data_IF_484497674299
#
_entry.id   IF_484497674299
#
_cell.length_a   1.000
_cell.length_b   1.000
_cell.length_c   1.000
_cell.angle_alpha   90.00
_cell.angle_beta   90.00
_cell.angle_gamma   90.00
#
_symmetry.space_group_name_H-M   'P 1'
#
loop_
_entity.id
_entity.type
_entity.pdbx_description
1 polymer ?
#
# COMPACT_ATOMS: atom_id res chain seq x y z
N UNK A 1 52.24 43.36 -27.33
CA UNK A 1 52.13 43.60 -26.18
C UNK A 1 50.22 43.51 -25.60
N UNK A 2 49.92 42.08 -25.23
CA UNK A 2 48.58 41.76 -25.30
C UNK A 2 47.28 42.69 -25.18
N UNK A 3 46.30 42.54 -26.22
CA UNK A 3 45.01 43.27 -26.16
C UNK A 3 43.91 42.08 -25.13
N UNK A 4 43.32 42.26 -24.54
CA UNK A 4 42.14 41.98 -23.54
C UNK A 4 41.42 41.18 -24.30
N UNK A 5 40.76 40.16 -24.20
CA UNK A 5 39.74 39.49 -24.45
C UNK A 5 39.30 38.49 -22.89
N UNK A 6 38.04 38.67 -22.16
CA UNK A 6 37.41 38.47 -21.32
C UNK A 6 36.42 38.11 -21.78
N UNK A 7 36.69 36.88 -21.94
CA UNK A 7 35.82 35.95 -22.64
C UNK A 7 34.95 35.68 -21.81
N UNK A 8 33.46 36.51 -21.20
CA UNK A 8 32.60 36.32 -20.16
C UNK A 8 31.90 34.91 -20.76
N UNK A 9 32.34 34.03 -20.53
CA UNK A 9 31.49 32.68 -20.64
C UNK A 9 30.23 32.50 -19.82
N UNK A 10 29.37 33.16 -20.01
CA UNK A 10 27.60 33.19 -19.21
C UNK A 10 27.66 31.46 -18.85
N UNK A 11 28.05 31.77 -17.74
CA UNK A 11 27.70 29.99 -16.91
C UNK A 11 26.05 30.03 -16.73
N UNK A 12 25.39 29.06 -17.53
CA UNK A 12 24.22 29.08 -17.43
C UNK A 12 23.89 28.32 -16.12
N UNK A 13 23.38 28.47 -15.03
CA UNK A 13 23.26 27.72 -13.76
C UNK A 13 22.75 26.56 -14.54
N UNK A 14 23.43 25.14 -14.30
CA UNK A 14 23.11 24.24 -14.29
C UNK A 14 21.71 24.10 -13.03
N UNK A 15 20.35 24.06 -13.69
CA UNK A 15 19.06 23.81 -12.53
C UNK A 15 19.80 22.57 -12.17
N UNK A 16 19.24 22.34 -10.46
CA UNK A 16 19.96 21.04 -9.97
C UNK A 16 18.61 20.32 -10.14
N UNK A 17 18.94 19.63 -11.73
CA UNK A 17 17.60 18.13 -11.94
C UNK A 17 17.72 17.50 -10.32
N UNK A 18 16.59 17.89 -9.61
CA UNK A 18 16.72 16.94 -8.86
C UNK A 18 15.61 16.01 -9.34
N UNK A 19 16.25 14.53 -9.40
CA UNK A 19 15.98 13.45 -10.65
C UNK A 19 14.67 13.23 -9.87
N UNK A 20 13.56 13.62 -10.69
CA UNK A 20 12.35 12.87 -9.70
C UNK A 20 12.57 10.92 -10.20
N UNK A 21 12.65 10.87 -8.72
CA UNK A 21 12.80 8.75 -8.32
C UNK A 21 12.09 8.33 -8.95
N UNK A 22 12.01 8.01 -10.48
CA UNK A 22 11.44 6.79 -10.78
C UNK A 22 11.23 5.81 -10.30
N UNK A 23 10.21 4.92 -10.24
CA UNK A 23 10.55 3.36 -9.83
C UNK A 23 11.57 3.19 -10.90
N UNK A 24 11.73 2.90 -12.38
CA UNK A 24 12.38 2.34 -12.28
C UNK A 24 14.22 3.18 -11.93
N UNK A 25 14.15 4.37 -12.27
CA UNK A 25 15.03 4.60 -11.68
C UNK A 25 15.67 4.16 -10.45
N UNK A 26 14.85 3.74 -9.26
CA UNK A 26 15.25 3.48 -8.27
C UNK A 26 15.41 1.62 -8.45
N UNK A 27 14.97 1.03 -9.52
CA UNK A 27 15.02 -0.49 -9.40
C UNK A 27 16.70 -0.37 -10.18
N UNK A 28 16.79 0.11 -11.14
CA UNK A 28 18.48 0.04 -11.43
C UNK A 28 19.39 1.27 -10.55
N UNK A 29 19.35 1.91 -9.67
CA UNK A 29 20.11 2.31 -8.94
C UNK A 29 20.31 1.26 -7.55
N UNK A 30 18.98 0.72 -7.19
CA UNK A 30 19.44 -0.61 -6.46
C UNK A 30 19.67 -1.82 -6.66
N UNK A 31 19.73 -2.42 -7.67
CA UNK A 31 20.30 -3.03 -8.88
C UNK A 31 21.99 -3.05 -8.63
N UNK A 32 22.78 -1.91 -9.35
CA UNK A 32 23.67 -1.35 -9.26
C UNK A 32 24.40 -1.71 -7.91
N UNK A 33 23.87 -1.00 -6.77
CA UNK A 33 24.29 -1.04 -5.75
C UNK A 33 24.16 -2.42 -4.91
N UNK A 34 23.57 -3.22 -5.38
CA UNK A 34 23.62 -4.88 -4.16
C UNK A 34 24.60 -5.22 -5.71
N UNK A 35 24.67 -5.28 -6.96
CA UNK A 35 26.11 -5.70 -7.39
C UNK A 35 27.44 -5.28 -6.87
N UNK A 36 27.21 -4.50 -6.78
CA UNK A 36 28.52 -4.07 -6.27
C UNK A 36 29.08 -4.19 -4.62
N UNK A 37 27.59 -4.32 -4.12
CA UNK A 37 28.02 -5.34 -2.60
C UNK A 37 28.30 -6.41 -2.56
N UNK A 38 27.78 -7.26 -3.41
CA UNK A 38 27.75 -8.63 -3.85
C UNK A 38 29.28 -8.45 -4.55
N UNK A 39 30.04 -7.90 -5.24
CA UNK A 39 31.23 -8.07 -5.48
C UNK A 39 32.43 -7.67 -4.80
N UNK A 40 32.07 -6.61 -3.62
CA UNK A 40 32.97 -6.65 -2.20
C UNK A 40 32.87 -8.13 -0.89
N UNK A 41 31.32 -8.65 -1.22
CA UNK A 41 31.23 -9.93 -0.44
C UNK A 41 32.34 -10.81 -1.31
N UNK A 42 32.02 -11.44 -2.70
CA UNK A 42 32.54 -12.42 -3.06
C UNK A 42 34.19 -12.26 -2.80
N UNK A 43 35.02 -10.96 -3.25
CA UNK A 43 36.31 -10.67 -2.46
C UNK A 43 36.85 -11.03 -1.29
N UNK A 44 35.66 -10.76 -0.05
CA UNK A 44 35.70 -10.86 0.84
C UNK A 44 36.39 -12.72 1.54
N UNK A 45 34.78 -12.96 0.76
CA UNK A 45 34.85 -14.51 0.87
C UNK A 45 36.12 -15.08 0.51
N UNK A 46 36.55 -14.35 -0.04
CA UNK A 46 37.95 -15.43 -1.56
C UNK A 46 38.99 -15.33 -0.37
N UNK A 47 39.23 -13.68 -0.14
CA UNK A 47 40.16 -13.60 1.18
C UNK A 47 40.20 -14.00 2.30
N UNK A 48 39.08 -14.52 2.69
CA UNK A 48 38.88 -15.78 4.37
C UNK A 48 39.17 -16.83 3.88
N UNK A 49 38.83 -17.16 2.95
CA UNK A 49 39.02 -18.57 2.44
C UNK A 49 40.46 -18.61 1.98
N UNK A 50 41.42 -17.68 1.83
CA UNK A 50 42.38 -17.31 1.70
C UNK A 50 43.84 -17.67 2.96
N UNK A 51 43.11 -16.92 4.02
CA UNK A 51 43.40 -16.55 5.18
C UNK A 51 43.61 -17.67 5.37
N UNK A 52 41.91 -18.25 5.87
CA UNK A 52 42.24 -20.26 6.49
C UNK A 52 43.42 -21.09 5.55
N UNK A 53 43.11 -21.23 4.37
CA UNK A 53 44.40 -21.96 3.93
C UNK A 53 45.94 -21.42 4.28
N UNK A 54 45.75 -20.40 4.77
CA UNK A 54 47.40 -20.26 5.40
C UNK A 54 47.54 -20.38 7.05
N UNK A 55 46.18 -20.82 7.19
CA UNK A 55 46.30 -20.68 8.78
C UNK A 55 46.70 -19.45 9.46
N UNK A 56 46.33 -18.52 8.74
CA UNK A 56 46.70 -17.24 9.70
C UNK A 56 45.95 -16.97 10.53
N UNK A 57 46.53 -15.83 11.56
CA UNK A 57 45.82 -15.28 12.64
C UNK A 57 45.03 -14.24 12.47
N UNK A 58 43.38 -14.24 12.42
CA UNK A 58 42.57 -13.19 12.53
C UNK A 58 42.12 -12.87 13.39
N UNK A 59 42.33 -11.63 13.71
CA UNK A 59 41.68 -10.44 15.07
C UNK A 59 39.97 -10.98 14.97
N UNK A 60 39.40 -10.44 16.13
CA UNK A 60 38.01 -10.62 16.59
C UNK A 60 37.22 -10.06 15.50
N UNK A 61 37.71 -9.24 15.21
CA UNK A 61 36.63 -8.26 13.54
C UNK A 61 36.70 -8.97 12.60
N UNK A 62 37.87 -9.40 12.10
CA UNK A 62 37.39 -10.70 11.19
C UNK A 62 36.94 -11.65 10.87
N UNK A 63 37.15 -12.33 12.41
CA UNK A 63 36.56 -13.51 12.70
C UNK A 63 34.67 -13.72 12.64
N UNK A 64 34.46 -12.25 13.44
CA UNK A 64 32.81 -12.41 13.17
C UNK A 64 32.35 -11.76 11.66
N UNK A 65 33.56 -10.93 11.29
CA UNK A 65 32.86 -10.38 9.64
C UNK A 65 32.83 -12.10 8.88
N UNK A 66 34.36 -12.84 9.24
CA UNK A 66 34.06 -14.02 7.62
C UNK A 66 32.89 -14.62 8.76
N UNK A 67 32.37 -15.14 9.35
CA UNK A 67 31.14 -16.06 9.97
C UNK A 67 29.98 -15.06 9.81
N UNK A 68 29.76 -13.70 9.29
CA UNK A 68 28.48 -13.01 8.84
C UNK A 68 28.55 -12.72 7.35
N UNK A 69 29.32 -13.10 6.49
CA UNK A 69 29.95 -12.44 5.78
C UNK A 69 28.79 -13.45 4.64
N UNK A 70 29.11 -14.98 4.91
CA UNK A 70 27.76 -15.93 4.12
C UNK A 70 26.33 -15.29 4.07
N UNK A 71 26.09 -14.68 5.35
CA UNK A 71 24.58 -14.42 5.73
C UNK A 71 24.44 -13.13 4.55
N UNK A 72 25.17 -12.27 4.33
CA UNK A 72 24.72 -10.93 4.17
C UNK A 72 24.81 -11.33 2.36
N UNK A 73 25.73 -12.27 2.09
CA UNK A 73 25.64 -12.61 0.80
C UNK A 73 24.43 -12.99 0.26
N UNK A 74 23.89 -13.62 0.76
CA UNK A 74 22.43 -14.33 0.47
C UNK A 74 21.40 -13.61 0.52
N UNK A 75 21.29 -12.69 1.58
CA UNK A 75 20.45 -11.60 1.33
C UNK A 75 20.41 -11.02 0.27
N UNK A 76 21.52 -10.61 0.23
CA UNK A 76 22.00 -10.10 -1.35
C UNK A 76 21.41 -10.58 -2.44
N UNK A 77 21.90 -11.77 -2.72
CA UNK A 77 21.65 -12.94 -4.26
C UNK A 77 19.55 -12.64 -3.65
N UNK A 78 19.52 -13.20 -2.35
CA UNK A 78 17.55 -13.11 -2.39
C UNK A 78 17.01 -11.60 -2.35
N UNK A 79 17.96 -10.59 -2.14
CA UNK A 79 17.41 -9.09 -2.79
C UNK A 79 17.33 -9.05 -4.48
N UNK A 80 18.16 -9.56 -5.12
CA UNK A 80 18.44 -9.54 -6.66
C UNK A 80 17.36 -10.17 -6.82
N UNK A 81 17.43 -11.67 -6.84
CA UNK A 81 15.93 -12.33 -7.12
C UNK A 81 14.50 -11.88 -7.16
N UNK A 82 14.47 -11.60 -5.82
CA UNK A 82 12.80 -10.75 -5.25
C UNK A 82 12.87 -9.58 -6.14
N UNK A 83 13.77 -8.51 -6.87
CA UNK A 83 13.75 -7.55 -7.75
C UNK A 83 13.57 -7.59 -8.93
N UNK A 84 13.59 -8.93 -9.14
CA UNK A 84 14.26 -9.80 -10.80
C UNK A 84 15.45 -9.15 -11.45
N UNK A 85 16.22 -9.06 -10.63
CA UNK A 85 17.63 -8.55 -11.11
C UNK A 85 18.27 -9.46 -12.07
N UNK A 86 18.40 -10.95 -11.31
CA UNK A 86 19.10 -12.00 -12.16
C UNK A 86 18.68 -12.53 -13.71
N UNK A 87 18.83 -11.95 -14.71
CA UNK A 87 18.29 -12.08 -16.14
C UNK A 87 19.02 -12.43 -16.83
N UNK A 88 20.86 -12.10 -16.46
CA UNK A 88 22.16 -12.32 -17.73
C UNK A 88 22.91 -13.66 -17.35
N UNK A 89 23.34 -13.88 -17.82
CA UNK A 89 24.63 -14.78 -17.57
C UNK A 89 25.45 -14.56 -16.72
N UNK A 90 26.00 -13.00 -16.82
CA UNK A 90 27.04 -11.87 -15.86
C UNK A 90 26.30 -12.24 -14.69
N UNK A 91 25.19 -11.56 -14.43
CA UNK A 91 24.47 -11.58 -13.10
C UNK A 91 24.58 -13.16 -12.60
N UNK A 92 24.38 -14.20 -13.30
CA UNK A 92 24.03 -15.22 -12.45
C UNK A 92 25.81 -15.89 -12.30
N UNK A 93 26.54 -16.19 -12.88
CA UNK A 93 27.85 -15.96 -13.13
C UNK A 93 28.56 -15.77 -11.80
N UNK A 94 28.63 -14.41 -11.69
CA UNK A 94 28.51 -14.35 -9.99
C UNK A 94 27.91 -14.64 -8.70
N UNK A 95 26.36 -14.24 -8.74
CA UNK A 95 25.79 -15.40 -7.78
C UNK A 95 25.95 -16.72 -7.40
N UNK A 96 26.44 -17.32 -8.34
CA UNK A 96 26.91 -18.58 -8.27
C UNK A 96 28.58 -18.72 -8.26
N UNK A 97 29.22 -17.44 -8.21
CA UNK A 97 30.20 -17.60 -7.57
C UNK A 97 30.46 -17.90 -6.69
N UNK A 98 29.65 -16.96 -5.22
CA UNK A 98 29.44 -16.58 -4.16
C UNK A 98 28.70 -17.82 -3.40
N UNK A 99 27.82 -18.73 -4.36
CA UNK A 99 27.28 -19.60 -3.71
C UNK A 99 28.54 -20.58 -3.59
N UNK A 100 29.65 -20.87 -3.99
CA UNK A 100 30.54 -21.97 -4.11
C UNK A 100 31.34 -21.19 -2.69
N UNK A 101 31.77 -20.33 -2.56
CA UNK A 101 32.25 -19.70 -1.51
C UNK A 101 31.91 -19.78 0.13
N UNK A 102 30.31 -19.70 -0.36
CA UNK A 102 29.21 -19.35 1.05
C UNK A 102 28.86 -20.74 1.58
N UNK A 103 28.46 -21.41 0.64
CA UNK A 103 27.96 -22.74 0.71
C UNK A 103 28.04 -23.68 1.74
N UNK A 104 29.50 -23.79 2.57
CA UNK A 104 29.64 -24.67 3.22
C UNK A 104 29.17 -23.76 4.88
N UNK A 105 28.58 -22.27 4.72
CA UNK A 105 28.14 -21.57 6.00
C UNK A 105 26.59 -22.17 6.30
N UNK A 106 26.95 -22.08 7.74
CA UNK A 106 25.36 -22.97 7.81
C UNK A 106 23.98 -21.64 7.67
N UNK A 107 24.56 -20.01 7.94
CA UNK A 107 23.98 -19.00 7.54
C UNK A 107 23.21 -18.41 6.21
N UNK A 108 24.20 -19.12 4.95
CA UNK A 108 24.18 -19.17 4.15
C UNK A 108 22.47 -20.21 3.48
N UNK A 109 22.99 -21.48 4.21
CA UNK A 109 21.98 -22.51 4.14
C UNK A 109 20.57 -22.82 4.82
N UNK A 110 20.39 -21.34 5.93
CA UNK A 110 19.23 -21.10 6.42
C UNK A 110 18.34 -19.95 5.20
N UNK A 111 19.15 -19.58 4.07
CA UNK A 111 18.35 -18.47 3.59
C UNK A 111 17.97 -19.87 2.09
N UNK A 112 19.02 -20.32 1.71
CA UNK A 112 19.57 -21.42 0.80
C UNK A 112 19.93 -22.98 1.40
N UNK A 113 18.39 -23.78 0.78
CA UNK A 113 18.52 -25.05 1.63
C UNK A 113 19.19 -26.05 0.31
N UNK A 114 19.61 -25.36 -0.72
CA UNK A 114 20.32 -26.28 -2.16
C UNK A 114 20.69 -25.43 -2.97
N UNK A 115 21.07 -25.90 -4.01
CA UNK A 115 21.99 -25.24 -5.28
C UNK A 115 20.94 -24.12 -5.59
N UNK A 116 21.55 -23.38 -6.30
CA UNK A 116 20.84 -21.63 -6.90
C UNK A 116 20.28 -22.44 -8.27
N UNK A 117 19.29 -22.13 -8.53
CA UNK A 117 18.54 -22.51 -9.81
C UNK A 117 19.00 -21.84 -10.91
N UNK A 118 18.75 -22.81 -11.96
CA UNK A 118 19.14 -22.09 -13.83
C UNK A 118 18.95 -20.98 -14.05
N UNK A 119 19.69 -20.21 -15.05
CA UNK A 119 19.14 -18.75 -15.12
C UNK A 119 17.68 -18.98 -16.38
N UNK A 120 17.35 -19.84 -16.73
CA UNK A 120 15.71 -19.89 -16.94
C UNK A 120 15.05 -19.83 -16.04
N UNK A 121 15.51 -19.99 -14.84
CA UNK A 121 14.20 -20.35 -13.50
C UNK A 121 14.01 -18.60 -13.51
N UNK A 122 14.98 -18.35 -12.97
CA UNK A 122 15.38 -17.06 -12.54
C UNK A 122 14.59 -15.86 -13.71
N UNK A 123 14.62 -16.11 -14.64
CA UNK A 123 14.47 -15.13 -15.80
C UNK A 123 12.53 -15.50 -16.22
N UNK A 124 12.35 -16.39 -16.16
CA UNK A 124 10.97 -16.78 -15.69
C UNK A 124 10.02 -16.38 -14.54
N UNK A 125 10.98 -15.77 -13.58
CA UNK A 125 10.41 -15.10 -12.50
C UNK A 125 10.34 -13.41 -12.40
N UNK A 126 11.81 -13.07 -13.39
CA UNK A 126 12.36 -11.69 -13.00
C UNK A 126 11.32 -10.59 -13.61
N UNK A 127 10.56 -11.10 -14.39
CA UNK A 127 8.93 -10.10 -15.02
C UNK A 127 8.10 -9.76 -14.10
N UNK A 128 7.75 -10.80 -13.35
CA UNK A 128 6.46 -10.91 -12.07
C UNK A 128 7.29 -9.66 -10.77
N UNK A 129 8.72 -10.19 -10.52
CA UNK A 129 9.43 -9.84 -9.51
C UNK A 129 9.89 -8.56 -9.71
N UNK A 130 10.27 -8.01 -10.85
CA UNK A 130 10.32 -6.86 -10.87
C UNK A 130 9.17 -5.94 -11.45
N UNK A 131 7.77 -6.27 -11.35
CA UNK A 131 6.68 -5.77 -11.44
C UNK A 131 6.18 -5.55 -10.24
N UNK A 132 6.46 -6.66 -9.37
CA UNK A 132 6.46 -6.23 -8.02
C UNK A 132 7.00 -5.15 -7.38
N UNK A 133 8.49 -5.39 -7.32
CA UNK A 133 9.17 -3.66 -7.01
C UNK A 133 9.02 -2.48 -7.64
N UNK A 134 8.46 -2.57 -8.81
CA UNK A 134 8.39 -1.06 -9.44
C UNK A 134 6.97 -0.78 -8.40
N UNK A 135 6.31 -1.95 -8.44
CA UNK A 135 4.45 -1.39 -7.83
C UNK A 135 4.64 -0.87 -6.22
N UNK A 136 5.77 -1.84 -5.17
CA UNK A 136 5.86 -1.49 -3.96
C UNK A 136 6.91 0.23 -4.36
N UNK A 137 7.76 0.23 -5.07
CA UNK A 137 8.66 1.51 -5.01
C UNK A 137 7.66 2.99 -5.68
N UNK A 138 6.57 2.49 -6.34
CA UNK A 138 5.51 3.37 -6.62
C UNK A 138 4.93 3.38 -5.67
N UNK A 139 4.65 2.72 -4.85
CA UNK A 139 3.66 2.65 -3.69
C UNK A 139 4.51 3.68 -2.24
N UNK A 140 5.78 3.36 -2.01
CA UNK A 140 6.74 4.04 -1.26
C UNK A 140 7.28 6.01 -1.80
N UNK A 141 7.03 5.75 -2.92
CA UNK A 141 7.17 7.58 -3.77
C UNK A 141 5.87 8.38 -2.68
N UNK A 142 4.89 7.83 -2.33
CA UNK A 142 3.33 8.75 -2.56
C UNK A 142 3.76 9.51 -1.29
N UNK A 143 3.71 10.62 -1.22
CA UNK A 143 4.27 11.40 0.04
C UNK A 143 3.38 11.11 1.03
N UNK A 144 2.21 10.91 1.03
CA UNK A 144 1.25 10.80 2.58
C UNK A 144 1.00 9.31 2.84
N UNK A 145 1.77 9.19 3.85
CA UNK A 145 0.76 8.11 4.55
C UNK A 145 -0.19 8.11 5.33
N UNK A 146 -1.04 6.80 5.51
CA UNK A 146 -2.13 6.67 6.27
C UNK A 146 -1.92 5.96 7.42
N UNK A 147 -2.35 6.02 8.75
CA UNK A 147 -2.32 4.93 9.65
C UNK A 147 -3.41 5.37 10.44
N UNK A 148 -3.57 4.06 11.25
CA UNK A 148 -4.56 4.12 12.36
C UNK A 148 -4.36 3.86 13.89
N UNK A 149 -4.50 4.39 14.76
CA UNK A 149 -3.96 4.55 15.99
C UNK A 149 -5.24 3.83 16.95
N UNK A 150 -4.82 2.14 17.57
CA UNK A 150 -5.70 2.07 18.61
C UNK A 150 -4.97 0.71 19.34
N UNK A 151 -5.97 -0.53 19.68
CA UNK A 151 -5.37 -0.89 20.35
C UNK A 151 -5.70 -2.46 19.83
N UNK A 152 -4.19 -3.40 20.01
CA UNK A 152 -4.79 -4.48 19.73
C UNK A 152 -4.75 -5.73 20.93
N UNK A 153 -5.52 -6.67 20.26
CA UNK A 153 -5.41 -7.81 21.29
C UNK A 153 -4.66 -9.26 20.90
N UNK A 154 -4.33 -9.22 22.11
CA UNK A 154 -3.29 -10.56 22.01
C UNK A 154 -4.33 -11.54 23.17
N UNK A 155 -3.15 -12.98 23.34
CA UNK A 155 -3.51 -13.77 24.04
C UNK A 155 -2.91 -13.56 24.61
N UNK A 156 -3.19 -13.97 26.44
CA UNK A 156 -2.37 -14.40 27.94
C UNK A 156 -1.65 -15.13 27.44
N UNK A 157 -0.44 -15.42 28.43
CA UNK A 157 0.56 -16.43 28.51
C UNK A 157 0.14 -17.98 28.59
N UNK A 158 -0.55 -17.44 29.78
CA UNK A 158 -1.52 -18.61 30.07
C UNK A 158 -3.24 -18.43 29.82
N UNK A 159 -3.20 -18.99 29.06
CA UNK A 159 -4.81 -19.19 28.10
C UNK A 159 -6.24 -18.74 29.26
N UNK A 160 -6.17 -19.67 30.85
CA UNK A 160 -6.77 -19.14 32.04
C UNK A 160 -7.32 -17.73 31.90
N UNK A 161 -6.23 -17.12 31.75
CA UNK A 161 -6.49 -15.43 32.08
C UNK A 161 -6.95 -14.41 30.78
N UNK A 162 -7.39 -15.48 30.49
CA UNK A 162 -7.77 -14.95 28.89
C UNK A 162 -6.88 -14.23 27.87
N UNK A 163 -7.46 -12.68 27.52
CA UNK A 163 -6.40 -12.10 26.56
C UNK A 163 -6.48 -10.20 27.01
N UNK A 164 -4.87 -9.88 26.67
CA UNK A 164 -4.99 -8.24 27.10
C UNK A 164 -5.01 -7.61 25.80
N UNK A 165 -4.87 -6.15 26.20
CA UNK A 165 -5.06 -5.02 24.94
C UNK A 165 -3.43 -4.27 25.08
N UNK A 166 -2.61 -3.98 24.05
CA UNK A 166 -1.91 -2.98 23.85
C UNK A 166 -2.24 -1.85 23.16
N UNK A 167 -1.62 -0.92 23.24
CA UNK A 167 -1.76 0.30 21.97
C UNK A 167 -1.06 -0.08 20.92
N UNK A 168 -1.68 -0.28 19.50
CA UNK A 168 -0.63 -0.49 18.48
C UNK A 168 -1.46 0.38 17.28
N UNK A 169 -0.78 0.56 16.24
CA UNK A 169 -1.31 1.09 14.66
C UNK A 169 -1.50 -0.01 13.55
N UNK A 170 -2.20 0.06 13.02
CA UNK A 170 -2.15 -0.21 11.45
C UNK A 170 -1.85 0.76 10.57
N UNK A 171 -1.12 0.54 9.41
CA UNK A 171 -0.86 0.79 7.87
C UNK A 171 -1.95 0.76 7.12
N UNK A 172 -2.44 1.67 6.59
CA UNK A 172 -3.79 1.83 5.73
C UNK A 172 -3.20 1.56 4.22
N UNK A 173 -2.25 2.49 3.95
CA UNK A 173 -0.82 2.29 2.57
C UNK A 173 -0.39 4.05 2.72
N UNK A 174 -0.24 4.51 1.01
CA UNK A 174 0.16 5.78 1.03
C UNK A 174 -0.67 6.47 -0.12
N UNK A 175 -0.94 7.56 -0.31
CA UNK A 175 -1.52 8.27 -1.33
C UNK A 175 -0.88 9.75 -1.97
N UNK A 176 -1.10 10.21 -2.75
CA UNK A 176 -0.37 11.00 -3.71
C UNK A 176 -0.94 12.50 -2.90
N UNK A 177 -2.25 12.71 -2.66
CA UNK A 177 -3.02 13.85 -2.33
C UNK A 177 -3.34 13.46 -0.79
N UNK A 178 -3.75 14.13 -0.14
CA UNK A 178 -4.49 14.88 1.70
C UNK A 178 -5.72 13.66 1.21
N UNK A 179 -6.64 14.51 -0.09
CA UNK A 179 -7.83 13.88 -0.24
C UNK A 179 -7.56 12.41 -0.29
N UNK A 180 -6.95 11.62 -1.33
CA UNK A 180 -6.82 10.14 -1.55
C UNK A 180 -6.17 9.88 -0.02
N UNK A 181 -5.85 10.19 0.84
CA UNK A 181 -5.51 9.32 1.84
C UNK A 181 -6.51 9.48 2.98
N UNK A 182 -7.76 10.62 2.72
CA UNK A 182 -8.96 11.04 3.46
C UNK A 182 -9.63 9.63 2.74
N UNK A 183 -9.66 9.72 1.64
CA UNK A 183 -10.28 8.63 1.34
C UNK A 183 -9.82 7.07 1.32
N UNK A 184 -8.29 6.92 1.27
CA UNK A 184 -8.21 5.67 1.55
C UNK A 184 -8.74 5.17 2.99
N UNK A 185 -8.39 5.90 4.14
CA UNK A 185 -9.20 5.91 5.55
C UNK A 185 -10.59 5.75 5.46
N UNK A 186 -11.52 6.39 4.97
CA UNK A 186 -12.83 6.52 5.00
C UNK A 186 -13.15 5.05 3.78
N UNK A 187 -12.70 4.57 3.29
CA UNK A 187 -12.90 2.92 2.22
C UNK A 187 -12.21 2.16 3.60
N UNK A 188 -11.40 1.89 4.41
CA UNK A 188 -11.11 1.19 5.73
C UNK A 188 -11.98 0.68 6.48
N UNK A 189 -12.42 2.33 6.87
CA UNK A 189 -13.97 2.95 7.76
C UNK A 189 -15.09 1.94 7.08
N UNK A 190 -15.18 2.23 5.86
CA UNK A 190 -16.88 1.20 5.58
C UNK A 190 -16.37 -0.20 5.54
N UNK A 191 -15.52 -0.78 5.30
CA UNK A 191 -15.07 -2.25 5.33
C UNK A 191 -15.10 -2.78 6.40
N UNK A 192 -15.29 -1.95 7.78
CA UNK A 192 -15.06 -2.29 8.82
C UNK A 192 -13.99 -3.41 9.30
N UNK A 193 -13.09 -4.02 7.86
CA UNK A 193 -11.68 -4.89 8.13
C UNK A 193 -10.39 -4.41 8.68
N UNK A 194 -10.44 -4.85 9.99
CA UNK A 194 -9.60 -4.01 10.94
C UNK A 194 -8.12 -5.21 11.18
N UNK A 195 -7.56 -5.78 10.09
CA UNK A 195 -6.87 -6.92 9.97
C UNK A 195 -5.69 -6.53 11.19
N UNK A 196 -5.00 -6.69 11.97
CA UNK A 196 -3.88 -6.47 12.35
C UNK A 196 -2.91 -7.63 12.46
N UNK A 197 -3.13 -8.59 11.76
CA UNK A 197 -2.01 -9.75 11.26
C UNK A 197 -1.57 -9.46 9.55
N UNK A 198 0.17 -9.34 9.66
CA UNK A 198 0.49 -9.36 8.46
C UNK A 198 0.46 -10.50 7.69
N UNK A 199 0.17 -10.22 6.04
CA UNK A 199 -0.08 -11.14 5.29
C UNK A 199 1.29 -12.15 5.15
N UNK A 200 1.44 -13.64 6.04
CA UNK A 200 2.39 -14.46 5.39
C UNK A 200 3.26 -14.89 6.69
N UNK A 201 3.09 -13.69 7.52
CA UNK A 201 4.12 -13.93 8.80
C UNK A 201 3.39 -15.38 9.89
N UNK A 202 4.30 -16.16 10.59
CA UNK A 202 3.57 -16.97 11.05
C UNK A 202 4.03 -16.24 12.87
N UNK A 203 2.81 -16.48 13.95
CA UNK A 203 3.10 -16.08 15.12
C UNK A 203 2.91 -17.02 15.74
N UNK A 204 3.01 -18.63 15.28
CA UNK A 204 3.25 -19.21 16.21
C UNK A 204 4.15 -19.60 17.03
N UNK A 205 4.15 -19.43 18.07
CA UNK A 205 5.26 -19.30 18.75
C UNK A 205 5.95 -20.60 19.75
N UNK A 206 6.85 -21.17 19.24
CA UNK A 206 6.98 -22.46 20.14
C UNK A 206 7.52 -23.01 21.84
N UNK A 207 7.63 -21.74 22.42
CA UNK A 207 8.02 -21.91 23.74
C UNK A 207 6.24 -22.08 24.33
N UNK A 208 5.30 -21.48 23.92
CA UNK A 208 4.07 -21.44 24.44
C UNK A 208 3.46 -22.49 23.41
N UNK A 209 3.84 -23.05 22.34
CA UNK A 209 3.04 -24.48 21.48
C UNK A 209 1.46 -24.07 21.09
N UNK A 210 1.36 -23.23 20.27
CA UNK A 210 0.26 -22.31 19.94
C UNK A 210 0.60 -20.72 19.39
N UNK A 211 -0.38 -20.63 18.70
CA UNK A 211 -0.26 -19.14 17.80
C UNK A 211 -0.17 -18.04 18.83
N UNK A 212 0.82 -16.71 19.07
CA UNK A 212 0.56 -15.83 20.16
C UNK A 212 0.17 -14.51 19.90
N UNK A 213 -0.12 -14.24 18.68
CA UNK A 213 -0.17 -13.33 17.31
C UNK A 213 -1.73 -12.59 17.55
N UNK A 214 -1.52 -11.09 16.90
CA UNK A 214 -2.84 -10.18 17.04
C UNK A 214 -3.85 -10.62 17.17
N UNK A 215 -4.72 -10.41 17.62
CA UNK A 215 -6.48 -11.50 17.75
C UNK A 215 -7.61 -10.53 16.73
N UNK A 216 -7.24 -9.27 17.62
CA UNK A 216 -8.07 -8.11 16.80
C UNK A 216 -7.57 -6.96 17.08
N UNK A 217 -7.75 -5.48 16.44
CA UNK A 217 -8.08 -4.20 16.19
C UNK A 217 -8.86 -3.47 16.37
N UNK A 218 -8.80 -2.68 17.62
CA UNK A 218 -9.84 -1.68 17.55
C UNK A 218 -9.38 -0.51 17.30
N UNK A 219 -9.66 0.51 16.44
CA UNK A 219 -9.19 1.54 15.83
C UNK A 219 -9.69 2.37 16.39
N UNK A 220 -8.98 4.04 16.84
CA UNK A 220 -9.43 4.95 17.58
C UNK A 220 -9.07 6.35 16.63
N UNK A 221 -7.91 6.62 15.68
CA UNK A 221 -7.84 7.76 15.70
C UNK A 221 -6.67 7.42 14.47
N UNK A 222 -7.48 7.98 13.34
CA UNK A 222 -6.86 8.41 11.89
C UNK A 222 -5.71 9.25 11.93
N UNK A 223 -4.52 9.19 11.51
CA UNK A 223 -3.20 9.75 11.08
C UNK A 223 -2.75 9.77 9.91
N UNK A 224 -3.00 10.94 9.12
CA UNK A 224 -2.02 11.09 7.54
C UNK A 224 -0.68 12.06 8.17
N UNK A 225 0.44 11.47 7.80
CA UNK A 225 1.63 11.85 8.09
C UNK A 225 2.05 11.88 6.37
N UNK A 226 3.12 13.04 6.13
CA UNK A 226 3.96 13.20 5.18
C UNK A 226 4.80 12.22 5.11
N UNK A 227 6.01 12.66 3.94
CA UNK A 227 6.99 11.59 3.86
C UNK A 227 8.35 11.76 4.64
N UNK A 228 8.03 12.38 5.60
CA UNK A 228 9.17 12.85 6.44
C UNK A 228 8.88 12.74 8.28
N UNK A 229 7.55 12.05 8.19
CA UNK A 229 7.11 11.09 9.24
C UNK A 229 6.19 12.67 9.84
N UNK A 230 5.91 13.62 9.36
CA UNK A 230 5.70 14.85 10.17
C UNK A 230 3.59 14.48 9.75
N UNK A 231 3.12 14.90 11.13
CA UNK A 231 1.49 14.92 11.15
C UNK A 231 1.36 16.17 10.00
N UNK A 232 0.27 15.40 9.39
CA UNK A 232 -0.64 16.35 8.60
C UNK A 232 -1.86 16.38 8.79
N UNK A 233 -2.65 15.92 9.05
CA UNK A 233 -3.91 15.51 9.76
C UNK A 233 -4.66 14.82 10.56
N UNK A 234 -5.96 14.72 11.32
CA UNK A 234 -5.85 13.16 12.28
C UNK A 234 -7.39 13.42 12.19
N UNK A 235 -8.24 12.40 12.31
CA UNK A 235 -9.69 12.24 12.10
C UNK A 235 -9.91 10.53 13.11
N UNK A 236 -11.01 11.38 14.03
CA UNK A 236 -12.03 10.25 15.09
C UNK A 236 -12.54 9.13 14.16
N UNK A 237 -11.72 7.65 14.48
CA UNK A 237 -12.29 6.67 13.79
C UNK A 237 -14.17 6.38 13.92
N UNK A 238 -14.67 6.35 14.82
CA UNK A 238 -15.53 5.75 15.20
C UNK A 238 -16.86 7.34 14.80
N UNK A 239 -16.47 8.11 14.81
CA UNK A 239 -17.40 9.29 13.93
C UNK A 239 -16.97 9.54 12.69
N UNK A 240 -16.00 8.80 12.14
CA UNK A 240 -15.06 9.48 10.30
C UNK A 240 -15.25 11.13 10.70
N UNK A 241 -14.75 11.63 11.91
CA UNK A 241 -14.32 13.18 11.51
C UNK A 241 -13.13 13.59 11.42
N UNK A 242 -12.69 14.28 10.48
CA UNK A 242 -11.47 14.68 10.52
C UNK A 242 -11.51 15.85 11.43
N UNK A 243 -10.42 16.18 12.36
CA UNK A 243 -9.87 17.44 13.14
C UNK A 243 -9.37 18.40 12.43
N UNK A 244 -9.94 20.03 11.96
CA UNK A 244 -9.53 21.01 12.29
C UNK A 244 -8.09 21.44 13.05
N UNK A 245 -7.56 21.97 11.84
CA UNK A 245 -6.22 22.37 12.70
C UNK A 245 -6.43 23.67 14.01
N UNK A 246 -5.81 23.97 14.74
CA UNK A 246 -5.74 24.90 16.11
C UNK A 246 -4.66 25.59 15.27
N UNK A 247 -5.09 27.04 14.85
CA UNK A 247 -4.11 28.02 14.26
C UNK A 247 -3.94 28.99 14.68
N UNK A 248 -4.26 29.60 16.63
CA UNK A 248 -4.83 30.28 17.07
C UNK A 248 -3.21 30.15 18.01
N UNK A 249 -2.28 30.63 18.10
CA UNK A 249 -1.13 30.62 19.23
C UNK A 249 -1.32 29.69 20.76
N UNK A 250 -2.42 31.34 20.81
CA UNK A 250 -2.98 31.64 22.44
C UNK A 250 -3.68 29.96 22.71
N UNK A 251 -4.54 29.37 22.07
CA UNK A 251 -5.55 28.35 22.42
C UNK A 251 -4.00 27.04 21.80
N UNK A 252 -2.93 27.30 20.93
CA UNK A 252 -2.09 26.05 20.85
C UNK A 252 -1.52 26.18 22.10
N UNK A 253 -1.03 27.21 22.88
CA UNK A 253 -0.18 27.29 24.06
C UNK A 253 -1.28 26.25 25.40
N UNK A 254 -2.70 27.01 25.26
CA UNK A 254 -3.52 26.21 26.19
C UNK A 254 -3.70 24.87 26.07
N UNK A 255 -4.16 24.18 25.06
CA UNK A 255 -3.62 22.56 24.74
C UNK A 255 -2.49 22.04 25.30
N UNK A 256 -1.19 22.63 24.86
CA UNK A 256 -0.21 22.11 24.90
C UNK A 256 0.63 22.32 26.41
N UNK A 257 -0.03 22.98 27.48
CA UNK A 257 0.08 23.24 28.79
C UNK A 257 -1.03 21.85 29.26
N UNK A 258 -2.10 21.49 28.64
CA UNK A 258 -3.28 20.71 29.55
C UNK A 258 -2.53 19.48 29.29
N UNK A 259 -2.10 18.61 28.37
CA UNK A 259 -1.31 17.96 27.82
C UNK A 259 -0.11 17.64 28.52
N UNK A 260 0.92 18.39 28.85
CA UNK A 260 2.02 17.91 29.75
C UNK A 260 1.77 18.03 31.15
N UNK A 261 0.65 18.55 31.28
CA UNK A 261 -0.12 17.99 32.69
C UNK A 261 -0.67 16.63 32.72
N UNK A 262 -1.34 16.30 32.05
CA UNK A 262 -1.35 14.88 31.73
C UNK A 262 -0.62 13.81 31.46
N UNK A 263 0.46 14.42 30.90
CA UNK A 263 1.43 13.35 30.85
C UNK A 263 2.48 13.18 31.79
N UNK A 264 2.21 14.60 32.72
CA UNK A 264 2.95 14.51 33.79
C UNK A 264 2.02 13.56 35.33
N UNK A 265 1.17 13.73 35.16
CA UNK A 265 0.20 12.82 35.87
C UNK A 265 0.34 11.40 35.33
N UNK A 266 0.67 11.39 34.13
CA UNK A 266 0.80 9.66 33.26
C UNK A 266 1.68 9.36 33.85
N UNK A 267 3.12 9.85 33.79
CA UNK A 267 4.59 9.68 34.63
C UNK A 267 3.91 8.93 36.18
N UNK A 268 3.66 10.11 36.79
CA UNK A 268 3.40 9.67 38.35
C UNK A 268 3.02 8.39 38.39
N UNK A 269 1.08 8.39 37.81
CA UNK A 269 0.63 7.07 38.01
C UNK A 269 1.61 6.22 37.73
N UNK A 270 2.33 5.88 36.37
CA UNK A 270 2.98 4.76 36.06
C UNK A 270 3.97 4.18 37.05
N UNK A 271 4.57 5.49 37.30
CA UNK A 271 5.86 5.52 38.60
C UNK A 271 5.61 4.30 40.11
N UNK A 272 3.91 4.41 40.00
CA UNK A 272 3.27 3.62 41.30
C UNK A 272 2.41 2.72 40.58
N UNK A 273 2.67 1.58 39.69
CA UNK A 273 2.58 0.60 38.90
C UNK A 273 1.10 0.93 38.56
N UNK A 274 0.68 2.02 38.67
CA UNK A 274 -1.63 2.33 38.01
C UNK A 274 -0.73 2.34 36.51
N UNK A 275 -0.55 1.55 35.97
CA UNK A 275 -0.28 1.53 34.53
C UNK A 275 -1.81 2.16 33.57
N UNK A 276 -2.66 1.12 33.79
CA UNK A 276 -4.13 1.66 33.14
C UNK A 276 -4.30 3.27 33.37
N UNK A 277 -4.34 3.55 34.60
CA UNK A 277 -4.71 4.49 34.92
C UNK A 277 -3.59 5.85 33.83
N UNK A 278 -2.09 5.49 34.27
CA UNK A 278 -1.42 5.97 32.69
C UNK A 278 -1.25 5.97 32.03
N UNK A 279 -2.24 5.33 31.56
CA UNK A 279 -2.52 4.74 29.75
C UNK A 279 -3.78 5.83 29.86
N UNK A 280 -4.50 5.72 30.41
CA UNK A 280 -5.74 6.51 30.44
C UNK A 280 -5.70 7.80 30.32
N UNK A 281 -4.46 8.08 30.94
CA UNK A 281 -4.38 9.40 30.95
C UNK A 281 -3.04 10.38 29.70
N UNK A 282 -2.79 9.41 29.04
CA UNK A 282 -2.15 9.68 27.72
C UNK A 282 -2.93 9.67 26.78
N UNK A 283 -3.95 8.74 26.74
CA UNK A 283 -4.71 8.74 25.76
C UNK A 283 -5.73 10.27 26.25
N UNK A 284 -6.29 10.65 26.85
CA UNK A 284 -6.96 11.67 27.15
C UNK A 284 -5.63 13.07 26.64
N UNK A 285 -4.53 12.94 26.90
CA UNK A 285 -3.54 14.27 26.80
C UNK A 285 -3.45 13.76 24.78
N UNK A 286 -3.60 12.84 24.43
CA UNK A 286 -3.72 12.73 22.68
C UNK A 286 -4.82 13.16 22.05
N UNK A 287 -6.32 12.82 22.69
CA UNK A 287 -6.99 13.07 21.99
C UNK A 287 -7.42 14.80 22.51
N UNK A 288 -7.15 15.31 23.33
CA UNK A 288 -6.65 17.01 23.48
C UNK A 288 -5.70 17.20 22.62
N UNK A 289 -5.01 16.79 22.06
CA UNK A 289 -3.87 17.27 20.86
C UNK A 289 -4.34 16.62 19.64
N UNK A 290 -5.60 16.13 19.34
CA UNK A 290 -5.74 15.68 18.30
C UNK A 290 -5.50 16.67 16.99
N UNK A 291 -6.09 17.86 17.24
CA UNK A 291 -6.01 19.20 16.04
C UNK A 291 -4.61 19.68 16.45
N UNK A 292 -3.66 19.22 16.61
CA UNK A 292 -2.19 19.90 17.29
C UNK A 292 -1.65 19.06 16.00
N UNK A 293 -0.96 19.84 15.07
CA UNK A 293 -0.48 19.26 14.15
C UNK A 293 1.25 19.69 13.25
N UNK A 294 1.75 19.02 12.62
CA UNK A 294 3.00 19.83 12.66
C UNK A 294 2.93 21.70 12.12
N UNK A 295 3.80 21.97 12.59
CA UNK A 295 3.68 23.82 12.00
C UNK A 295 3.66 23.80 10.44
N UNK A 296 5.06 23.03 9.97
CA UNK A 296 4.87 23.16 8.23
C UNK A 296 3.23 22.90 7.79
N UNK A 297 2.33 22.09 8.39
CA UNK A 297 0.84 21.95 7.43
C UNK A 297 0.11 22.47 8.42
N UNK A 298 0.37 23.71 9.51
CA UNK A 298 -0.74 24.37 10.40
C UNK A 298 -1.37 25.02 9.66
N UNK A 299 -2.45 25.50 9.41
CA UNK A 299 -3.33 26.19 8.58
C UNK A 299 -2.80 26.25 7.18
N UNK A 300 -2.35 25.05 6.21
CA UNK A 300 -1.88 24.70 5.19
C UNK A 300 -3.38 24.71 4.01
N UNK A 301 -3.15 25.47 3.19
CA UNK A 301 -4.49 25.38 2.30
C UNK A 301 -5.25 24.42 1.74
N UNK A 302 -4.34 23.68 1.10
CA UNK A 302 -4.33 21.94 0.66
C UNK A 302 -5.16 20.99 1.51
N UNK A 303 -4.91 21.23 2.92
CA UNK A 303 -5.32 20.72 4.17
C UNK A 303 -6.83 20.92 4.57
N UNK A 304 -6.68 22.64 4.80
CA UNK A 304 -8.24 23.21 4.74
C UNK A 304 -9.35 22.79 3.46
N UNK A 305 -8.88 22.97 2.11
CA UNK A 305 -9.62 22.09 0.95
C UNK A 305 -10.36 20.88 1.31
N UNK A 306 -9.10 20.46 1.59
CA UNK A 306 -9.16 18.85 1.60
C UNK A 306 -10.76 18.38 2.28
N UNK A 307 -10.38 18.93 3.62
CA UNK A 307 -11.48 18.73 4.98
C UNK A 307 -12.42 19.23 4.23
N UNK A 308 -12.97 20.57 3.98
CA UNK A 308 -13.80 21.17 3.56
C UNK A 308 -14.77 20.74 2.20
N UNK A 309 -13.90 20.02 1.41
CA UNK A 309 -14.15 18.71 0.17
C UNK A 309 -14.62 17.29 0.77
N UNK A 310 -14.18 17.19 2.02
CA UNK A 310 -14.32 15.83 2.36
C UNK A 310 -15.73 15.54 2.96
N UNK A 311 -16.65 14.34 2.01
CA UNK A 311 -17.51 14.23 2.29
C UNK A 311 -17.93 12.52 2.69
N UNK A 312 -18.24 12.10 3.92
CA UNK A 312 -18.65 10.75 4.51
C UNK A 312 -19.02 9.87 3.58
N UNK A 313 -18.31 8.62 3.60
CA UNK A 313 -18.73 7.74 2.57
C UNK A 313 -19.59 7.38 2.63
N UNK A 314 -20.66 7.34 3.80
CA UNK A 314 -22.12 7.14 4.12
C UNK A 314 -23.28 8.14 3.80
N UNK A 315 -22.73 9.31 3.55
CA UNK A 315 -23.75 10.62 2.81
C UNK A 315 -23.16 10.74 1.41
N UNK A 316 -21.70 10.10 0.92
CA UNK A 316 -21.76 9.80 -0.78
C UNK A 316 -22.91 9.68 -1.52
N UNK A 317 -23.34 10.20 -2.32
CA UNK A 317 -24.18 10.11 -3.48
C UNK A 317 -23.55 8.93 -4.23
N UNK A 318 -24.25 7.62 -4.82
CA UNK A 318 -23.11 7.01 -6.31
C UNK A 318 -23.02 7.81 -7.34
N UNK A 319 -23.04 8.97 -7.31
CA UNK A 319 -22.96 10.31 -8.31
C UNK A 319 -21.69 10.08 -8.11
N UNK A 320 -20.86 10.39 -6.59
CA UNK A 320 -19.73 10.76 -6.52
C UNK A 320 -19.05 9.35 -6.00
N UNK A 321 -19.64 8.14 -6.26
CA UNK A 321 -18.75 7.01 -5.77
C UNK A 321 -18.30 6.76 -7.25
N UNK A 322 -19.12 6.92 -8.52
CA UNK A 322 -18.66 6.45 -9.59
C UNK A 322 -17.24 6.65 -10.66
N UNK A 323 -16.32 5.89 -10.35
CA UNK A 323 -15.28 5.94 -11.20
C UNK A 323 -15.09 6.25 -12.81
N UNK A 324 -15.50 7.01 -13.09
CA UNK A 324 -15.36 7.32 -14.65
C UNK A 324 -14.00 7.73 -15.64
N UNK A 325 -13.29 7.53 -14.43
CA UNK A 325 -11.30 7.85 -15.52
C UNK A 325 -11.36 7.23 -16.79
N UNK A 326 -11.01 7.65 -17.97
CA UNK A 326 -10.72 6.70 -18.97
C UNK A 326 -11.48 6.24 -19.37
N UNK A 327 -12.79 5.86 -18.95
CA UNK A 327 -13.71 5.01 -19.61
C UNK A 327 -14.13 5.79 -21.08
N UNK A 328 -14.87 4.87 -22.10
CA UNK A 328 -15.46 5.15 -23.36
C UNK A 328 -16.75 6.28 -23.11
N UNK A 329 -17.39 6.92 -23.90
CA UNK A 329 -18.08 7.97 -23.15
C UNK A 329 -19.47 7.29 -23.11
N UNK A 330 -19.62 6.56 -23.84
CA UNK A 330 -21.28 5.70 -23.33
C UNK A 330 -21.42 4.42 -22.28
N UNK A 331 -19.90 4.22 -21.71
CA UNK A 331 -20.29 4.01 -20.78
C UNK A 331 -20.28 5.11 -18.99
N UNK A 332 -19.70 5.92 -19.33
CA UNK A 332 -19.57 6.87 -18.54
C UNK A 332 -20.90 7.21 -18.65
N UNK A 333 -21.56 7.56 -19.44
CA UNK A 333 -23.26 8.20 -19.24
C UNK A 333 -23.88 7.31 -19.24
N UNK A 334 -24.04 6.05 -19.21
CA UNK A 334 -24.74 4.57 -18.82
C UNK A 334 -24.73 4.46 -17.20
N UNK A 335 -23.22 4.56 -16.56
CA UNK A 335 -22.39 4.56 -15.21
C UNK A 335 -23.56 5.87 -14.09
N UNK A 336 -23.28 7.02 -15.13
CA UNK A 336 -23.63 8.23 -14.40
C UNK A 336 -24.89 8.12 -14.25
N UNK A 337 -26.03 7.95 -15.22
CA UNK A 337 -27.64 7.38 -15.02
C UNK A 337 -28.13 7.00 -14.05
N UNK A 338 -26.82 5.50 -13.67
CA UNK A 338 -27.26 4.69 -13.02
C UNK A 338 -27.55 4.91 -11.62
N UNK A 339 -26.08 5.65 -11.34
CA UNK A 339 -25.62 6.33 -9.74
C UNK A 339 -26.80 7.04 -9.31
N UNK A 340 -26.84 8.00 -10.46
CA UNK A 340 -27.67 9.14 -10.00
C UNK A 340 -29.20 8.42 -9.86
N UNK A 341 -29.90 7.69 -10.49
CA UNK A 341 -31.04 7.00 -10.29
C UNK A 341 -31.00 6.35 -8.59
N UNK A 342 -30.24 5.46 -8.24
CA UNK A 342 -29.46 4.95 -7.05
C UNK A 342 -29.77 5.87 -6.13
N UNK A 343 -29.18 6.91 -6.05
CA UNK A 343 -29.22 8.68 -5.28
C UNK A 343 -31.09 9.01 -4.71
N UNK A 344 -31.65 9.18 -5.86
CA UNK A 344 -32.84 9.26 -6.34
C UNK A 344 -33.97 7.83 -5.63
N UNK A 345 -33.35 6.85 -5.10
CA UNK A 345 -34.48 6.14 -5.01
C UNK A 345 -35.36 6.45 -4.29
N UNK A 346 -35.82 7.31 -3.40
CA UNK A 346 -36.69 7.74 -2.68
C UNK A 346 -37.37 8.81 -3.33
N UNK A 347 -37.39 9.10 -4.41
CA UNK A 347 -38.57 9.80 -5.35
C UNK A 347 -39.36 9.37 -5.99
N UNK A 348 -38.80 7.86 -6.67
CA UNK A 348 -39.95 7.48 -7.98
C UNK A 348 -40.47 6.10 -7.00
N UNK A 349 -41.63 6.07 -8.01
CA UNK A 349 -42.36 4.89 -7.61
C UNK A 349 -41.43 3.52 -7.92
N UNK A 350 -41.84 2.25 -6.62
CA UNK A 350 -40.27 1.59 -6.88
C UNK A 350 -40.42 0.46 -8.39
N UNK A 351 -41.57 0.23 -8.83
CA UNK A 351 -41.84 -0.28 -9.85
C UNK A 351 -41.00 0.05 -11.10
N UNK A 352 -41.35 1.90 -11.35
CA UNK A 352 -40.89 2.41 -12.36
C UNK A 352 -39.23 2.48 -12.30
N UNK A 353 -38.95 2.84 -10.94
CA UNK A 353 -36.87 2.69 -10.39
C UNK A 353 -36.55 1.19 -10.62
N UNK A 354 -37.05 0.50 -10.84
CA UNK A 354 -36.55 -1.19 -11.07
C UNK A 354 -36.28 -1.38 -12.89
N UNK A 355 -37.51 -0.77 -13.12
CA UNK A 355 -37.47 -0.64 -14.50
C UNK A 355 -36.22 0.09 -15.33
N UNK A 356 -36.33 1.33 -14.77
CA UNK A 356 -34.79 2.19 -15.28
C UNK A 356 -33.94 1.71 -14.98
N UNK A 357 -33.64 1.14 -14.10
CA UNK A 357 -32.28 0.35 -13.21
C UNK A 357 -32.16 -0.87 -14.21
N UNK A 358 -33.09 -1.62 -14.19
CA UNK A 358 -32.77 -2.39 -15.34
C UNK A 358 -32.17 -2.06 -16.62
N UNK A 359 -32.82 -1.22 -17.34
CA UNK A 359 -32.46 -0.42 -18.63
C UNK A 359 -31.27 -0.02 -18.68
N UNK A 360 -30.74 0.81 -17.51
CA UNK A 360 -29.31 1.14 -17.13
C UNK A 360 -28.57 0.19 -17.20
N UNK A 361 -28.20 -1.15 -16.56
CA UNK A 361 -27.93 -2.08 -16.11
C UNK A 361 -27.27 -2.96 -17.93
N UNK A 362 -28.82 -2.40 -18.63
CA UNK A 362 -28.52 -3.13 -20.07
C UNK A 362 -27.80 -2.67 -20.66
N UNK A 363 -27.88 -1.40 -20.81
CA UNK A 363 -26.86 -0.16 -21.08
C UNK A 363 -25.46 0.12 -20.71
N UNK A 364 -24.76 -0.31 -19.50
CA UNK A 364 -23.87 -0.76 -19.18
C UNK A 364 -23.39 -1.99 -19.91
N UNK A 365 -24.02 -2.73 -20.32
CA UNK A 365 -23.75 -4.33 -20.72
C UNK A 365 -23.37 -4.21 -22.39
N UNK A 366 -24.11 -3.14 -22.81
CA UNK A 366 -23.51 -3.18 -24.31
C UNK A 366 -22.29 -2.05 -24.35
N UNK A 367 -22.53 -1.20 -23.46
CA UNK A 367 -21.01 -0.35 -23.76
C UNK A 367 -19.91 -1.02 -23.50
N UNK A 368 -20.08 -2.16 -22.20
CA UNK A 368 -19.33 -2.99 -21.94
C UNK A 368 -18.09 -3.86 -23.43
N UNK A 369 -19.82 -4.59 -23.78
CA UNK A 369 -19.51 -5.58 -24.87
C UNK A 369 -18.57 -4.22 -26.41
N UNK A 370 -18.90 -3.76 -25.86
CA UNK A 370 -18.20 -2.35 -27.56
C UNK A 370 -17.12 -1.42 -27.12
N UNK A 371 -16.28 -2.04 -25.79
CA UNK A 371 -15.16 -1.61 -25.43
C UNK A 371 -14.41 -2.68 -25.66
N UNK A 372 -14.72 -3.73 -25.92
CA UNK A 372 -14.22 -5.08 -26.36
C UNK A 372 -12.77 -4.96 -26.89
N UNK A 373 -11.47 -4.83 -26.90
CA UNK A 373 -10.32 -4.66 -27.68
C UNK A 373 -9.80 -5.75 -28.93
N UNK A 374 -10.03 -6.86 -28.61
CA UNK A 374 -9.82 -8.12 -29.51
C UNK A 374 -10.95 -9.05 -29.03
N UNK A 375 -11.04 -10.01 -30.08
CA UNK A 375 -12.70 -11.00 -29.83
C UNK A 375 -11.44 -12.26 -30.55
N UNK A 376 -10.79 -12.45 -30.99
CA UNK A 376 -9.92 -13.49 -31.25
C UNK A 376 -9.53 -14.58 -30.65
N UNK A 377 -9.55 -14.12 -29.47
CA UNK A 377 -9.15 -14.92 -28.39
C UNK A 377 -10.32 -15.75 -27.59
N UNK A 378 -9.86 -17.14 -26.91
CA UNK A 378 -11.37 -17.63 -26.39
C UNK A 378 -12.25 -16.81 -25.11
N UNK A 379 -11.19 -15.80 -24.54
CA UNK A 379 -11.59 -14.92 -23.53
C UNK A 379 -11.41 -13.06 -24.52
N UNK A 380 -12.41 -12.56 -24.53
CA UNK A 380 -12.12 -11.21 -25.40
C UNK A 380 -11.33 -10.06 -24.35
N UNK A 381 -10.69 -9.54 -24.84
CA UNK A 381 -9.49 -8.43 -24.32
C UNK A 381 -10.65 -7.38 -24.22
N UNK A 382 -10.91 -7.04 -23.06
CA UNK A 382 -11.32 -5.87 -22.25
C UNK A 382 -10.84 -5.12 -21.22
N UNK A 383 -10.17 -3.58 -21.43
CA UNK A 383 -9.60 -2.77 -20.76
C UNK A 383 -10.05 -2.98 -19.04
N UNK A 384 -9.24 -2.78 -18.50
CA UNK A 384 -8.85 -2.76 -17.13
C UNK A 384 -10.17 -1.96 -16.64
N UNK A 385 -10.11 -0.75 -17.39
CA UNK A 385 -11.12 0.58 -16.35
C UNK A 385 -12.19 0.03 -16.48
N UNK A 386 -12.85 -0.54 -17.75
CA UNK A 386 -14.31 -0.78 -18.17
C UNK A 386 -14.67 -2.32 -16.92
N UNK A 387 -14.03 -3.30 -17.01
CA UNK A 387 -13.64 -4.17 -16.02
C UNK A 387 -14.09 -3.51 -14.96
N UNK A 388 -13.39 -2.55 -14.43
CA UNK A 388 -13.86 -1.70 -13.35
C UNK A 388 -15.20 -1.38 -13.10
N UNK A 389 -15.31 -0.38 -13.99
CA UNK A 389 -16.83 0.39 -14.27
C UNK A 389 -18.18 -1.07 -14.27
N UNK A 390 -17.60 -2.25 -14.89
CA UNK A 390 -18.86 -3.38 -14.61
C UNK A 390 -18.97 -3.50 -13.03
N UNK A 391 -17.68 -3.86 -12.48
CA UNK A 391 -17.77 -4.22 -10.91
C UNK A 391 -18.52 -2.93 -10.07
N UNK A 392 -18.22 -1.73 -10.21
CA UNK A 392 -18.72 -0.72 -9.67
C UNK A 392 -20.63 -0.66 -10.14
N UNK A 393 -20.93 -1.41 -11.22
CA UNK A 393 -22.37 -1.95 -11.17
C UNK A 393 -23.12 -2.64 -10.73
N UNK A 394 -22.16 -3.85 -10.30
CA UNK A 394 -22.35 -5.06 -9.17
C UNK A 394 -23.06 -3.90 -7.85
N UNK A 395 -21.95 -3.32 -7.05
CA UNK A 395 -22.12 -2.61 -5.90
C UNK A 395 -23.48 -1.40 -5.99
N UNK A 396 -24.12 -1.34 -6.64
CA UNK A 396 -24.70 0.05 -7.10
C UNK A 396 -26.38 -1.12 -6.84
N UNK A 397 -26.12 -2.16 -7.96
CA UNK A 397 -27.57 -2.97 -7.93
C UNK A 397 -27.26 -3.82 -6.34
N UNK A 398 -26.18 -4.19 -5.37
CA UNK A 398 -26.27 -4.71 -4.48
C UNK A 398 -26.76 -3.88 -3.19
N UNK A 399 -26.26 -2.55 -3.63
CA UNK A 399 -26.61 -1.74 -2.46
C UNK A 399 -28.23 -1.39 -2.45
N UNK A 400 -28.96 -1.28 -3.77
CA UNK A 400 -30.32 -0.99 -4.28
C UNK A 400 -31.52 -2.25 -3.84
N UNK A 401 -31.01 -3.45 -3.81
CA UNK A 401 -31.60 -4.60 -4.21
C UNK A 401 -31.28 -5.32 -2.30
N UNK A 402 -30.00 -4.68 -1.63
CA UNK A 402 -29.97 -5.60 -0.59
C UNK A 402 -29.10 -7.12 -0.68
N UNK A 403 -28.78 -7.97 0.16
CA UNK A 403 -28.48 -8.93 0.11
C UNK A 403 -29.17 -10.38 -0.37
N UNK A 404 -30.54 -10.25 0.07
CA UNK A 404 -31.13 -11.19 0.02
C UNK A 404 -31.46 -11.37 -1.77
N UNK A 405 -31.77 -9.82 -2.59
CA UNK A 405 -32.05 -10.21 -4.04
C UNK A 405 -31.38 -9.82 -4.96
N UNK A 406 -30.57 -9.12 -4.14
CA UNK A 406 -29.22 -8.54 -5.07
C UNK A 406 -27.81 -9.48 -5.98
N UNK A 407 -28.11 -10.35 -5.45
CA UNK A 407 -26.66 -11.80 -5.56
C UNK A 407 -27.71 -12.34 -7.03
N UNK A 408 -29.30 -12.56 -6.92
CA UNK A 408 -29.89 -12.53 -7.91
C UNK A 408 -30.21 -12.23 -9.65
N UNK A 409 -30.28 -10.47 -9.20
CA UNK A 409 -30.53 -9.20 -9.99
C UNK A 409 -28.90 -9.68 -10.68
N UNK A 410 -27.95 -9.35 -9.85
CA UNK A 410 -26.49 -9.46 -10.70
C UNK A 410 -26.24 -10.64 -11.90
N UNK A 411 -26.63 -12.01 -10.98
CA UNK A 411 -26.47 -13.39 -11.82
C UNK A 411 -27.31 -12.79 -13.22
N UNK A 412 -28.81 -12.30 -13.16
CA UNK A 412 -29.10 -11.89 -14.29
C UNK A 412 -28.35 -11.24 -15.06
N UNK A 413 -28.06 -10.03 -15.16
CA UNK A 413 -27.24 -9.36 -15.42
C UNK A 413 -25.73 -9.87 -15.93
N UNK A 414 -25.33 -10.58 -15.56
CA UNK A 414 -24.31 -11.48 -15.81
C UNK A 414 -24.48 -12.30 -16.88
N UNK A 415 -25.21 -12.85 -16.91
CA UNK A 415 -25.79 -13.72 -17.89
C UNK A 415 -26.04 -12.93 -19.24
N UNK A 416 -26.73 -12.21 -18.71
CA UNK A 416 -27.09 -10.87 -20.39
C UNK A 416 -25.62 -10.56 -21.00
N UNK A 417 -24.77 -10.47 -19.94
CA UNK A 417 -23.46 -9.98 -20.51
C UNK A 417 -22.80 -11.11 -21.31
N UNK A 418 -23.14 -12.24 -20.56
CA UNK A 418 -22.66 -13.47 -21.37
C UNK A 418 -22.85 -13.35 -22.64
N UNK A 419 -24.75 -13.12 -22.78
CA UNK A 419 -25.15 -13.74 -24.08
C UNK A 419 -24.79 -12.90 -24.93
N UNK A 420 -24.10 -11.16 -24.62
CA UNK A 420 -23.64 -10.57 -25.92
C UNK A 420 -22.71 -10.61 -26.20
N UNK A 421 -21.63 -11.37 -25.19
CA UNK A 421 -20.01 -11.58 -25.47
C UNK A 421 -20.39 -12.42 -26.78
N UNK A 422 -20.99 -14.17 -26.37
CA UNK A 422 -21.20 -14.91 -27.23
C UNK A 422 -21.52 -14.41 -28.45
N UNK A 423 -22.91 -13.53 -28.85
CA UNK A 423 -23.21 -12.95 -30.24
C UNK A 423 -22.35 -12.14 -30.91
N UNK A 424 -21.72 -11.60 -30.09
CA UNK A 424 -20.70 -10.28 -30.69
C UNK A 424 -19.45 -10.83 -31.57
N UNK A 425 -19.00 -12.43 -30.62
CA UNK A 425 -17.88 -13.10 -30.97
C UNK A 425 -18.25 -13.61 -32.21
N UNK A 426 -19.49 -14.58 -32.10
CA UNK A 426 -19.75 -14.88 -33.04
C UNK A 426 -19.63 -14.19 -34.91
N UNK A 427 -20.03 -13.17 -34.37
CA UNK A 427 -20.29 -12.01 -35.56
C UNK A 427 -18.85 -11.70 -35.78
N UNK A 428 -18.39 -11.15 -35.40
CA UNK A 428 -16.70 -11.39 -35.69
C UNK A 428 -16.13 -12.21 -35.88
N UNK A 429 -16.31 -13.62 -35.84
CA UNK A 429 -15.47 -14.91 -36.53
C UNK A 429 -16.22 -14.93 -37.59
N UNK A 430 -17.66 -14.34 -37.74
CA UNK A 430 -18.42 -14.66 -39.47
C UNK A 430 -18.33 -13.77 -40.13
N UNK A 431 -17.17 -13.02 -39.90
CA UNK A 431 -17.10 -11.49 -40.84
C UNK A 431 -18.63 -10.83 -41.02
N UNK A 432 -19.25 -10.53 -40.34
CA UNK A 432 -20.52 -9.94 -40.07
C UNK A 432 -20.30 -8.70 -39.48
N UNK A 433 -19.28 -8.36 -38.53
CA UNK A 433 -19.30 -7.27 -37.29
C UNK A 433 -18.40 -6.09 -38.57
N UNK A 434 -18.78 -4.79 -38.70
CA UNK A 434 -18.41 -3.75 -38.81
C UNK A 434 -17.71 -2.99 -38.12
#
# INVERSE_FOLDING_TARGET
>A
MNTYNVNVKTATPESPKTWVKSPENLWLARKSDLLVALAKIEGDLMMYQALDRIDARMDIEQIEEQFFCPQTAAEIVQSLESMGAVTTQPVLDMVCSVEVLASSSEFWQEIFSGALPELTVFTNRAAANRERFLASATEGLKPFSVMVEGRTEYPEDDPVYGTYWQDGTISLGRAWTIAEAMDLAASAWLRDEWDPREQGEDYYDSDFGRDMGPLRFYPQTFIICDENYRRVLTGEVDRMIWHAHVTDPAELARINAEMEVLYAKAALEGGWDNYETARQLRVKARKSGASIVNSAWMGHPEVAAAIACFVRPELREWADKVNVDRLPEALTQALMQMATLCDRRRTMPLLAFYDALTASTNKITHAVVASVTDWSAIRPKVPAPVVGAWMQTRDMLLSVYGEEYGPDVWRNARHSLSEFFHMHRQMFLTGLAM
#
